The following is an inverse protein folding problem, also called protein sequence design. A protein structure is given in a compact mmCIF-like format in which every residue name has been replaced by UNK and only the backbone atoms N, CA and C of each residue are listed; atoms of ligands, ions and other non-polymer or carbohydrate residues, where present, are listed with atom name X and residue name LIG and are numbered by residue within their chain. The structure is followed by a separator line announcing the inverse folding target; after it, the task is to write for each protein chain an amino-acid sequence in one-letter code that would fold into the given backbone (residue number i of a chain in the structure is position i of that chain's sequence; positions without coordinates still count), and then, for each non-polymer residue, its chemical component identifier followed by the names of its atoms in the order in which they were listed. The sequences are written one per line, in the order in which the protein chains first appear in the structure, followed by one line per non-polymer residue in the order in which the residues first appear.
data_IF_403304424389
#
_entry.id   IF_403304424389
#
_cell.length_a   1.000
_cell.length_b   1.000
_cell.length_c   1.000
_cell.angle_alpha   90.00
_cell.angle_beta   90.00
_cell.angle_gamma   90.00
#
_symmetry.space_group_name_H-M   'P 1'
#
loop_
_entity.id
_entity.type
_entity.pdbx_description
1 polymer ?
#
# COMPACT_ATOMS: atom_id res chain seq x y z
N UNK A 1 2.27 -14.85 -6.20
CA UNK A 1 1.09 -13.99 -5.61
C UNK A 1 1.08 -14.03 -4.45
N UNK A 2 1.74 -13.62 -3.77
CA UNK A 2 1.81 -12.94 -2.24
C UNK A 2 1.74 -11.83 -2.21
N UNK A 3 2.10 -10.96 -2.59
CA UNK A 3 1.48 -9.32 -1.99
C UNK A 3 -0.05 -8.96 -2.07
N UNK A 4 -0.60 -9.48 -3.38
CA UNK A 4 -1.94 -9.22 -3.45
C UNK A 4 -2.96 -9.79 -2.16
N UNK A 5 -2.47 -11.03 -1.67
CA UNK A 5 -3.65 -11.62 -0.73
C UNK A 5 -3.26 -10.57 0.59
N UNK A 6 -1.56 -10.39 0.98
CA UNK A 6 -1.48 -8.99 2.09
C UNK A 6 -2.91 -8.23 1.97
N UNK A 7 -2.56 -7.54 0.99
CA UNK A 7 -3.13 -5.90 0.45
C UNK A 7 -4.94 -6.49 0.76
N UNK A 8 -5.20 -7.52 0.44
CA UNK A 8 -6.43 -7.68 0.84
C UNK A 8 -6.97 -8.07 1.93
N UNK A 9 -6.55 -8.39 2.99
CA UNK A 9 -6.20 -8.66 4.40
C UNK A 9 -6.13 -7.08 5.08
N UNK A 10 -5.30 -6.51 4.91
CA UNK A 10 -5.21 -5.11 4.72
C UNK A 10 -6.35 -4.13 4.38
N UNK A 11 -6.86 -4.78 3.56
CA UNK A 11 -8.43 -3.87 3.37
C UNK A 11 -9.75 -3.82 4.45
N UNK A 12 -9.49 -5.53 4.64
CA UNK A 12 -10.35 -5.74 5.66
C UNK A 12 -10.15 -5.32 6.60
N UNK A 13 -8.96 -5.01 7.75
CA UNK A 13 -8.63 -4.14 8.51
C UNK A 13 -9.44 -2.87 8.68
N UNK A 14 -9.23 -2.35 7.61
CA UNK A 14 -9.47 -0.37 7.56
C UNK A 14 -11.10 -0.49 7.68
N UNK A 15 -11.80 -1.37 6.98
CA UNK A 15 -12.98 -1.65 7.03
C UNK A 15 -13.91 -1.93 8.14
N UNK A 16 -13.04 -3.00 8.93
CA UNK A 16 -13.39 -3.23 10.15
C UNK A 16 -13.25 -2.06 11.58
N UNK A 17 -12.00 -1.47 10.89
CA UNK A 17 -11.47 -0.45 11.97
C UNK A 17 -12.84 0.80 11.59
N UNK A 18 -13.48 1.34 10.48
CA UNK A 18 -14.10 1.80 10.08
C UNK A 18 -15.62 2.03 10.85
N UNK A 19 -15.71 0.89 10.48
CA UNK A 19 -17.31 0.22 11.27
C UNK A 19 -17.46 0.35 12.86
N UNK A 20 -16.20 0.04 13.40
CA UNK A 20 -16.03 -0.10 14.88
C UNK A 20 -15.93 2.09 15.34
N UNK A 21 -15.04 2.70 14.99
CA UNK A 21 -15.46 4.13 15.02
C UNK A 21 -16.99 4.69 14.51
N UNK A 22 -17.44 4.34 13.48
CA UNK A 22 -19.40 4.83 13.47
C UNK A 22 -19.76 4.03 14.65
N UNK A 23 -19.64 2.86 15.23
CA UNK A 23 -20.58 2.53 16.13
C UNK A 23 -19.99 2.75 17.63
N UNK A 24 -19.31 3.51 17.35
CA UNK A 24 -18.41 3.78 18.92
C UNK A 24 -19.47 5.02 19.92
N UNK A 25 -20.59 4.88 19.06
CA UNK A 25 -21.62 6.20 19.87
C UNK A 25 -21.10 7.34 20.51
N UNK A 26 -20.29 7.94 20.66
CA UNK A 26 -19.49 8.99 21.35
C UNK A 26 -18.47 8.87 22.21
N UNK A 27 -18.36 7.71 22.48
CA UNK A 27 -17.12 7.35 23.40
C UNK A 27 -15.86 7.17 23.08
N UNK A 28 -15.70 8.70 23.44
CA UNK A 28 -13.86 9.02 23.72
C UNK A 28 -12.72 7.73 23.26
N UNK A 29 -12.85 7.01 24.46
CA UNK A 29 -11.89 5.95 24.34
C UNK A 29 -12.12 4.91 23.46
N UNK A 30 -13.21 4.65 22.90
CA UNK A 30 -13.91 3.76 21.37
C UNK A 30 -13.10 4.07 20.37
N UNK A 31 -13.16 5.65 20.37
CA UNK A 31 -13.19 6.85 18.87
C UNK A 31 -11.67 7.00 19.15
N UNK A 32 -10.34 7.05 20.04
CA UNK A 32 -9.54 6.73 20.02
C UNK A 32 -8.90 5.75 19.54
N UNK A 33 -9.01 4.52 19.98
CA UNK A 33 -8.61 3.15 19.95
C UNK A 33 -9.30 2.92 18.27
N UNK A 34 -10.12 3.00 18.17
CA UNK A 34 -9.89 3.01 16.76
C UNK A 34 -9.32 3.59 15.19
N UNK A 35 -9.16 4.67 16.01
CA UNK A 35 -8.19 6.07 15.30
C UNK A 35 -6.80 5.69 15.24
N UNK A 36 -6.32 5.42 16.45
CA UNK A 36 -5.19 4.66 16.39
C UNK A 36 -4.51 3.57 15.81
N UNK A 37 -5.83 2.67 15.83
CA UNK A 37 -5.51 1.14 14.66
C UNK A 37 -5.89 2.12 12.54
N UNK A 38 -6.38 2.65 13.15
CA UNK A 38 -6.74 3.39 11.44
C UNK A 38 -5.11 3.98 11.28
N UNK A 39 -4.64 4.87 11.92
CA UNK A 39 -3.08 5.37 11.93
C UNK A 39 -2.22 4.14 11.21
N UNK A 40 -2.03 2.96 12.31
CA UNK A 40 -1.53 1.56 12.09
C UNK A 40 -1.55 0.96 11.01
N UNK A 41 -3.09 1.18 10.16
CA UNK A 41 -3.49 0.68 8.85
C UNK A 41 -2.69 1.73 7.93
N UNK A 42 -2.75 2.84 7.91
CA UNK A 42 -2.64 3.76 6.88
C UNK A 42 -1.10 3.58 6.85
N UNK A 43 -0.31 3.19 7.57
CA UNK A 43 1.24 3.22 7.86
C UNK A 43 1.45 1.94 6.67
N UNK A 44 1.19 0.89 6.97
CA UNK A 44 0.92 -0.22 6.23
C UNK A 44 0.66 0.17 4.74
N UNK A 45 -0.05 0.53 4.31
CA UNK A 45 -0.65 0.84 3.26
C UNK A 45 0.09 2.07 2.57
N UNK A 46 0.84 2.31 2.98
CA UNK A 46 1.74 3.50 2.75
C UNK A 46 3.00 2.65 2.23
N UNK A 47 3.65 1.95 2.96
CA UNK A 47 4.28 1.22 2.89
C UNK A 47 4.16 0.63 1.36
N UNK A 48 3.02 -0.34 1.27
CA UNK A 48 2.59 -1.09 0.07
C UNK A 48 2.66 -0.13 -0.94
N UNK A 49 2.20 0.63 -0.71
CA UNK A 49 1.86 2.10 -2.18
C UNK A 49 3.62 2.21 -2.30
N UNK A 50 4.35 2.83 -1.63
CA UNK A 50 5.73 3.11 -1.58
C UNK A 50 6.25 2.28 -2.21
N UNK A 51 6.37 1.30 -1.99
CA UNK A 51 7.28 -0.12 -2.69
C UNK A 51 6.85 -0.84 -3.68
N UNK A 52 5.31 -0.02 -4.66
CA UNK A 52 5.17 -0.47 -5.64
C UNK A 52 5.55 0.30 -6.78
N UNK A 53 5.57 2.11 -6.22
CA UNK A 53 6.06 2.97 -6.64
C UNK A 53 7.93 2.94 -6.78
N UNK A 54 8.13 2.62 -6.19
CA UNK A 54 9.40 2.57 -5.95
C UNK A 54 10.20 1.09 -7.02
N UNK A 55 9.67 0.32 -7.48
CA UNK A 55 9.56 -1.53 -7.81
C UNK A 55 9.44 -0.60 -9.12
N UNK A 56 7.83 0.41 -9.36
CA UNK A 56 7.73 0.60 -11.20
C UNK A 56 9.15 1.65 -11.57
N UNK A 57 9.45 2.31 -10.83
CA UNK A 57 10.60 3.31 -11.00
C UNK A 57 12.25 3.02 -11.61
N UNK A 58 12.59 2.20 -10.50
CA UNK A 58 13.67 0.97 -10.96
C UNK A 58 13.30 0.15 -11.99
N UNK A 59 12.32 -0.56 -12.44
CA UNK A 59 11.92 -1.44 -13.41
C UNK A 59 11.96 -0.67 -14.75
N UNK A 60 11.59 0.31 -14.75
CA UNK A 60 11.07 1.19 -15.89
C UNK A 60 12.50 1.79 -16.18
N UNK A 61 13.46 2.17 -15.53
CA UNK A 61 14.60 2.91 -15.61
C UNK A 61 15.40 1.55 -16.42
N UNK A 62 15.45 0.66 -15.95
CA UNK A 62 16.05 -0.65 -16.27
C UNK A 62 15.63 -1.08 -17.86
N UNK A 63 14.45 -1.05 -17.99
CA UNK A 63 13.56 -1.21 -19.89
C UNK A 63 13.96 -0.21 -20.42
N UNK A 64 13.85 0.95 -19.83
CA UNK A 64 14.27 1.58 -21.21
C UNK A 64 15.87 1.91 -21.49
N UNK A 65 16.58 1.30 -20.43
CA UNK A 65 18.33 1.06 -20.81
C UNK A 65 18.55 -0.03 -21.31
N UNK A 66 17.47 -1.05 -21.31
CA UNK A 66 17.37 -2.40 -22.21
C UNK A 66 17.20 -1.75 -23.45
N UNK A 67 16.55 -0.83 -23.64
CA UNK A 67 16.24 -0.76 -25.32
C UNK A 67 17.44 -0.61 -25.74
N UNK A 68 17.89 0.93 -25.56
CA UNK A 68 18.99 1.43 -26.02
C UNK A 68 20.55 0.20 -26.80
N UNK A 69 20.42 -0.71 -25.92
CA UNK A 69 21.36 -1.51 -26.04
C UNK A 69 21.28 -2.62 -27.54
N UNK A 70 19.54 -2.71 -27.59
CA UNK A 70 19.16 -3.19 -28.86
C UNK A 70 19.59 -2.74 -29.94
N UNK A 71 19.30 -1.32 -30.18
CA UNK A 71 19.85 -0.24 -31.75
C UNK A 71 21.75 -0.41 -31.63
N UNK A 72 22.55 -0.90 -30.26
CA UNK A 72 23.30 -0.31 -30.43
C UNK A 72 23.93 -1.82 -31.06
N UNK A 73 23.05 -3.18 -30.95
CA UNK A 73 23.78 -3.87 -31.72
C UNK A 73 23.23 -4.77 -32.98
N UNK A 74 22.61 -3.93 -33.57
CA UNK A 74 22.19 -4.05 -35.30
C UNK A 74 23.02 -2.37 -35.71
N UNK A 75 23.93 -2.01 -35.51
CA UNK A 75 24.45 -1.62 -36.48
C UNK A 75 26.00 -1.99 -36.41
#
# INVERSE_FOLDING_TARGET
MILSFLGIVFLGLIIYSGYQWMIAAGNEEKVKESIERMIRAIIGLTIIVSAYVLTNFVVTRIQTSNQTQQEQKAS
#
